data_IF_451704110411
#
_entry.id   IF_451704110411
#
_cell.length_a   1.000
_cell.length_b   1.000
_cell.length_c   1.000
_cell.angle_alpha   90.00
_cell.angle_beta   90.00
_cell.angle_gamma   90.00
#
_symmetry.space_group_name_H-M   'P 1'
#
loop_
_entity.id
_entity.type
_entity.pdbx_description
1 polymer ?
#
# COMPACT_ATOMS: atom_id res chain seq x y z
N UNK A 1 57.64 39.10 -19.04
CA UNK A 1 56.36 38.74 -19.10
C UNK A 1 55.70 37.64 -17.87
N UNK A 2 55.31 39.35 -17.29
CA UNK A 2 53.90 40.06 -16.95
C UNK A 2 52.83 39.15 -16.45
N UNK A 3 52.51 38.98 -15.54
CA UNK A 3 52.38 40.03 -14.50
C UNK A 3 51.30 39.10 -13.46
N UNK A 4 51.51 39.32 -12.48
CA UNK A 4 51.58 40.11 -10.50
C UNK A 4 49.90 40.81 -10.70
N UNK A 5 49.56 40.53 -9.95
CA UNK A 5 48.38 40.95 -8.77
C UNK A 5 47.46 39.69 -8.12
N UNK A 6 47.63 39.45 -6.65
CA UNK A 6 48.00 40.63 -5.64
C UNK A 6 46.58 41.40 -4.89
N UNK A 7 46.40 40.39 -3.71
CA UNK A 7 45.69 40.92 -2.16
C UNK A 7 45.19 40.10 -1.57
N UNK A 8 45.86 40.78 -0.40
CA UNK A 8 45.36 40.08 0.80
C UNK A 8 44.58 40.65 1.92
N UNK A 9 43.89 40.45 2.35
CA UNK A 9 43.01 41.30 3.64
C UNK A 9 43.64 40.18 5.21
N UNK A 10 44.21 40.48 5.92
CA UNK A 10 44.46 40.05 7.62
C UNK A 10 43.26 40.93 7.97
N UNK A 11 42.26 40.20 8.51
CA UNK A 11 42.25 40.83 9.93
C UNK A 11 41.80 40.19 11.25
N UNK A 12 42.58 40.32 12.50
CA UNK A 12 42.49 39.65 13.63
C UNK A 12 42.14 40.00 15.13
N UNK A 13 41.70 39.09 15.88
CA UNK A 13 41.68 39.89 17.19
C UNK A 13 40.43 40.55 17.68
N UNK A 14 39.56 39.78 18.60
CA UNK A 14 39.84 39.69 20.12
C UNK A 14 38.50 39.27 20.89
N UNK A 15 38.57 38.57 21.91
CA UNK A 15 37.86 38.29 22.81
C UNK A 15 38.33 38.73 24.24
N UNK A 16 38.09 38.94 25.51
CA UNK A 16 37.22 37.91 26.31
C UNK A 16 36.30 38.37 27.11
N UNK A 17 35.71 37.15 28.17
CA UNK A 17 34.97 37.36 29.46
C UNK A 17 34.22 38.74 30.17
N UNK A 18 33.74 38.10 31.39
CA UNK A 18 33.10 37.02 31.88
C UNK A 18 32.57 37.60 33.10
N UNK A 19 31.63 37.10 34.07
CA UNK A 19 30.80 37.27 35.63
C UNK A 19 29.36 37.86 35.39
N UNK A 20 28.84 37.54 36.07
CA UNK A 20 28.49 36.58 37.62
C UNK A 20 26.69 37.09 38.37
N UNK A 21 26.24 36.33 38.80
CA UNK A 21 24.87 36.55 39.07
C UNK A 21 25.16 36.88 41.01
N UNK A 22 24.05 37.94 41.21
CA UNK A 22 23.57 36.97 42.66
C UNK A 22 22.15 36.26 42.40
N UNK A 23 22.31 35.71 43.56
CA UNK A 23 21.28 34.75 44.66
C UNK A 23 20.21 35.76 45.32
N UNK A 24 19.79 35.91 45.80
CA UNK A 24 18.52 36.16 47.24
C UNK A 24 17.46 35.48 47.27
N UNK A 25 17.34 34.39 47.99
CA UNK A 25 16.24 34.17 48.90
C UNK A 25 14.31 34.70 48.99
N UNK A 26 13.90 33.58 49.66
CA UNK A 26 12.23 33.81 50.11
C UNK A 26 12.35 34.15 51.44
N UNK A 27 10.99 34.77 51.71
CA UNK A 27 9.62 33.69 52.44
C UNK A 27 8.43 33.94 52.37
N UNK A 28 7.76 33.12 52.47
CA UNK A 28 6.27 32.74 52.71
C UNK A 28 5.96 33.20 54.14
N UNK A 29 4.77 33.72 54.79
CA UNK A 29 3.38 33.38 54.63
C UNK A 29 2.20 34.01 54.72
N UNK A 30 1.17 33.21 54.28
CA UNK A 30 -0.46 34.04 55.01
C UNK A 30 -1.24 33.50 54.20
N UNK A 31 -1.92 32.26 54.46
CA UNK A 31 -3.82 32.33 54.56
C UNK A 31 -4.78 33.12 54.93
N UNK A 32 -5.62 33.62 54.53
CA UNK A 32 -7.10 32.57 54.64
C UNK A 32 -8.09 32.28 53.69
N UNK A 33 -8.69 30.98 54.20
CA UNK A 33 -9.42 30.25 53.67
C UNK A 33 -10.91 31.06 53.20
N UNK A 34 -11.67 30.65 52.34
CA UNK A 34 -12.91 30.19 52.08
C UNK A 34 -12.90 28.94 50.86
N UNK A 35 -14.29 28.26 51.57
CA UNK A 35 -14.98 26.58 51.22
C UNK A 35 -16.13 27.16 50.29
N UNK A 36 -16.14 26.75 48.57
CA UNK A 36 -17.34 26.15 48.12
C UNK A 36 -17.33 25.22 47.27
N UNK A 37 -17.85 23.88 47.21
CA UNK A 37 -18.17 22.97 46.80
C UNK A 37 -19.09 22.54 45.91
N UNK A 38 -18.68 22.03 44.51
CA UNK A 38 -19.08 21.86 43.27
C UNK A 38 -18.55 20.96 42.88
N UNK A 39 -19.07 19.52 42.68
CA UNK A 39 -19.11 18.57 41.90
C UNK A 39 -19.53 18.55 40.59
N UNK A 40 -19.55 18.39 39.62
CA UNK A 40 -19.25 18.23 38.07
C UNK A 40 -18.85 17.32 37.50
N UNK A 41 -19.44 15.76 37.74
CA UNK A 41 -18.99 15.05 36.41
C UNK A 41 -19.60 15.87 35.10
N UNK A 42 -18.76 15.66 34.43
CA UNK A 42 -18.83 15.69 32.74
C UNK A 42 -18.16 14.55 31.87
N UNK A 43 -19.11 14.07 31.52
CA UNK A 43 -18.95 13.27 30.49
C UNK A 43 -18.96 13.78 28.69
N UNK A 44 -18.30 13.59 28.35
CA UNK A 44 -18.22 14.14 26.86
C UNK A 44 -17.85 12.74 26.05
N UNK A 45 -19.20 12.66 25.64
CA UNK A 45 -19.49 11.57 24.93
C UNK A 45 -19.37 12.32 23.52
N UNK A 46 -18.45 12.43 22.44
CA UNK A 46 -17.87 13.09 21.56
C UNK A 46 -18.12 11.85 20.04
N UNK A 47 -19.67 11.13 19.80
CA UNK A 47 -20.43 10.64 18.59
C UNK A 47 -20.12 11.49 17.55
N UNK A 48 -19.25 10.60 16.93
CA UNK A 48 -19.30 11.86 15.78
C UNK A 48 -19.41 10.10 14.68
N UNK A 49 -20.59 10.05 13.46
CA UNK A 49 -20.45 9.49 12.34
C UNK A 49 -20.90 8.26 11.86
N UNK A 50 -21.74 7.85 11.83
CA UNK A 50 -22.45 6.37 11.64
C UNK A 50 -23.35 7.56 10.23
N UNK A 51 -22.77 6.60 9.14
CA UNK A 51 -22.95 6.80 7.52
C UNK A 51 -22.14 6.52 7.03
N UNK A 52 -21.59 5.17 6.48
CA UNK A 52 -21.32 4.87 5.03
C UNK A 52 -21.66 3.22 4.87
N UNK A 53 -21.89 2.57 4.22
CA UNK A 53 -22.75 1.76 3.40
C UNK A 53 -21.63 0.62 2.94
N UNK A 54 -22.01 -0.23 3.88
CA UNK A 54 -21.96 -2.35 3.39
C UNK A 54 -22.15 -2.30 1.87
N UNK A 55 -21.68 -2.75 0.97
CA UNK A 55 -21.41 -3.83 0.08
C UNK A 55 -21.21 -4.80 0.40
N UNK A 56 -22.38 -5.98 0.83
CA UNK A 56 -22.27 -7.06 0.66
C UNK A 56 -22.45 -7.89 -0.96
N UNK A 57 -21.46 -8.54 -1.34
CA UNK A 57 -21.69 -9.65 -1.79
C UNK A 57 -21.13 -10.77 -1.57
N UNK A 58 -22.26 -11.21 -0.54
CA UNK A 58 -22.12 -12.53 0.01
C UNK A 58 -22.72 -13.02 -0.90
N UNK A 59 -22.36 -14.18 -1.71
CA UNK A 59 -23.32 -15.67 -2.03
C UNK A 59 -23.90 -16.72 -0.93
N UNK A 60 -25.14 -17.16 -1.40
CA UNK A 60 -25.22 -18.32 -0.48
C UNK A 60 -26.68 -19.29 -1.50
N UNK A 61 -26.01 -20.19 -1.26
CA UNK A 61 -26.93 -21.37 -2.36
C UNK A 61 -28.28 -22.37 -1.43
N UNK A 62 -29.69 -22.09 -2.69
CA UNK A 62 -29.94 -23.63 -2.30
C UNK A 62 -31.28 -24.06 -1.21
N UNK A 63 -32.38 -23.84 -1.80
CA UNK A 63 -33.58 -24.62 -1.15
C UNK A 63 -34.00 -24.86 0.07
N UNK A 64 -35.59 -24.61 0.09
CA UNK A 64 -36.57 -25.67 0.14
C UNK A 64 -37.77 -25.19 0.56
N UNK A 65 -38.89 -25.63 -0.51
CA UNK A 65 -40.44 -26.04 0.00
C UNK A 65 -41.41 -25.02 0.80
N UNK A 66 -42.69 -24.25 0.69
CA UNK A 66 -43.65 -25.33 -0.39
C UNK A 66 -44.97 -24.18 -0.34
N UNK A 67 -46.13 -23.99 -0.67
CA UNK A 67 -47.39 -23.78 -0.88
C UNK A 67 -47.81 -23.34 -2.35
N UNK A 68 -48.84 -23.57 -2.64
CA UNK A 68 -49.94 -24.27 -2.55
C UNK A 68 -51.04 -23.84 -3.37
N UNK A 69 -51.11 -24.81 -4.68
CA UNK A 69 -52.82 -24.51 -5.21
C UNK A 69 -53.22 -23.62 -5.92
N UNK A 70 -53.27 -23.54 -6.98
CA UNK A 70 -54.80 -23.64 -7.93
C UNK A 70 -54.95 -23.39 -9.57
N UNK A 71 -55.31 -24.27 -10.47
CA UNK A 71 -55.66 -24.07 -11.49
C UNK A 71 -57.19 -24.01 -11.92
N UNK A 72 -57.89 -23.75 -12.92
CA UNK A 72 -57.37 -24.15 -14.84
C UNK A 72 -57.51 -23.13 -15.87
N UNK A 73 -57.44 -23.00 -16.77
CA UNK A 73 -57.14 -24.00 -18.05
C UNK A 73 -56.45 -23.24 -19.52
N UNK A 74 -56.57 -24.39 -20.42
CA UNK A 74 -56.99 -23.53 -21.76
C UNK A 74 -55.07 -24.83 -22.54
N UNK A 75 -56.25 -26.08 -23.08
CA UNK A 75 -56.08 -26.81 -24.42
C UNK A 75 -54.70 -26.01 -25.31
N UNK A 76 -54.27 -27.14 -25.77
CA UNK A 76 -53.48 -28.21 -27.05
C UNK A 76 -53.01 -27.38 -27.88
N UNK A 77 -51.69 -28.05 -28.35
CA UNK A 77 -51.06 -27.93 -29.85
C UNK A 77 -49.90 -29.14 -29.64
N UNK A 78 -49.91 -29.98 -30.11
CA UNK A 78 -48.65 -31.04 -30.95
C UNK A 78 -48.43 -30.87 -31.82
N UNK A 79 -47.36 -31.29 -32.31
CA UNK A 79 -46.59 -31.24 -33.55
C UNK A 79 -45.01 -31.57 -33.59
N UNK A 80 -44.96 -32.60 -34.33
CA UNK A 80 -43.64 -33.72 -34.35
C UNK A 80 -42.76 -33.12 -35.10
N UNK A 81 -41.04 -33.58 -35.21
CA UNK A 81 -40.32 -34.16 -36.21
C UNK A 81 -39.79 -32.85 -37.35
N UNK A 82 -38.58 -33.16 -37.72
CA UNK A 82 -37.60 -34.18 -37.90
C UNK A 82 -36.46 -33.41 -38.37
N UNK A 83 -35.05 -34.06 -38.34
CA UNK A 83 -34.20 -34.01 -38.98
C UNK A 83 -33.81 -34.10 -40.44
N UNK A 84 -33.00 -33.79 -41.05
CA UNK A 84 -32.62 -33.99 -42.80
C UNK A 84 -30.81 -33.45 -42.93
N UNK A 85 -30.42 -34.72 -43.07
CA UNK A 85 -28.91 -34.33 -43.25
C UNK A 85 -28.99 -34.31 -44.87
N UNK A 86 -27.71 -34.27 -45.25
CA UNK A 86 -27.02 -34.57 -46.83
C UNK A 86 -26.11 -33.80 -47.57
N UNK A 87 -24.68 -33.68 -47.88
CA UNK A 87 -24.03 -34.52 -48.21
C UNK A 87 -22.77 -34.23 -48.72
N UNK A 88 -21.69 -34.03 -48.67
CA UNK A 88 -20.48 -35.39 -49.40
C UNK A 88 -20.11 -34.37 -50.98
N UNK A 89 -18.66 -34.57 -50.62
CA UNK A 89 -18.46 -34.07 -52.07
C UNK A 89 -16.82 -34.46 -52.12
N UNK A 90 -15.60 -35.17 -51.89
CA UNK A 90 -14.37 -35.73 -52.17
C UNK A 90 -13.90 -35.09 -53.74
N UNK A 91 -12.67 -34.89 -54.24
CA UNK A 91 -10.85 -35.50 -53.94
C UNK A 91 -9.85 -35.25 -55.09
N UNK A 92 -9.15 -34.72 -54.91
CA UNK A 92 -8.10 -34.75 -55.91
C UNK A 92 -6.54 -34.07 -55.54
N UNK A 93 -5.73 -35.52 -55.24
CA UNK A 93 -4.55 -35.52 -54.82
C UNK A 93 -3.23 -34.98 -55.98
N UNK A 94 -2.00 -34.55 -55.84
CA UNK A 94 -1.11 -34.72 -56.90
C UNK A 94 0.02 -34.49 -56.02
N UNK A 95 1.08 -35.50 -55.50
CA UNK A 95 2.25 -34.90 -55.24
C UNK A 95 3.61 -34.90 -55.90
N UNK A 96 4.70 -34.39 -55.02
CA UNK A 96 6.07 -34.73 -55.26
C UNK A 96 7.56 -33.48 -55.68
N UNK A 97 7.95 -33.73 -55.01
CA UNK A 97 9.27 -32.79 -54.52
C UNK A 97 10.09 -32.57 -53.47
N UNK A 98 11.23 -33.33 -53.26
CA UNK A 98 11.92 -33.25 -52.14
C UNK A 98 12.96 -32.52 -52.11
N UNK A 99 13.33 -31.77 -51.24
CA UNK A 99 14.16 -30.66 -50.62
C UNK A 99 14.97 -30.28 -49.98
N UNK A 100 16.19 -31.00 -49.37
CA UNK A 100 17.14 -31.06 -48.54
C UNK A 100 17.31 -30.15 -47.13
N UNK A 101 17.43 -30.75 -46.29
CA UNK A 101 17.93 -30.32 -44.89
C UNK A 101 18.59 -29.31 -45.05
N UNK A 102 18.23 -28.12 -43.91
CA UNK A 102 19.09 -27.07 -43.38
C UNK A 102 18.42 -27.29 -41.99
N UNK A 103 19.97 -27.68 -41.36
CA UNK A 103 20.09 -27.61 -39.51
C UNK A 103 19.81 -26.10 -39.37
N UNK A 104 18.53 -25.83 -39.24
CA UNK A 104 18.11 -24.94 -38.34
C UNK A 104 17.96 -25.18 -36.38
N UNK A 105 19.65 -24.20 -36.08
CA UNK A 105 19.67 -23.81 -35.11
C UNK A 105 18.61 -23.86 -34.08
N UNK A 106 18.38 -25.26 -33.36
CA UNK A 106 16.95 -25.06 -31.86
C UNK A 106 17.46 -23.45 -30.91
N UNK A 107 16.57 -21.79 -31.57
CA UNK A 107 16.96 -21.02 -30.71
C UNK A 107 15.98 -21.77 -29.25
N UNK A 108 17.47 -21.78 -28.11
CA UNK A 108 16.83 -21.94 -26.93
C UNK A 108 16.33 -20.30 -26.58
N UNK A 109 14.91 -20.77 -26.55
CA UNK A 109 14.28 -19.88 -25.83
C UNK A 109 14.78 -19.19 -24.72
N UNK A 110 15.41 -18.12 -24.42
CA UNK A 110 15.56 -17.57 -23.20
C UNK A 110 14.40 -17.33 -22.61
N UNK A 111 14.74 -18.28 -21.43
CA UNK A 111 13.86 -18.13 -19.87
C UNK A 111 14.17 -16.52 -20.10
N UNK A 112 12.57 -16.02 -20.01
CA UNK A 112 12.83 -14.33 -18.99
C UNK A 112 13.46 -14.31 -17.80
N UNK A 113 14.65 -14.02 -17.83
CA UNK A 113 15.48 -13.57 -16.73
C UNK A 113 14.99 -12.72 -15.99
N UNK A 114 14.13 -13.41 -14.51
CA UNK A 114 13.26 -12.66 -13.63
C UNK A 114 13.88 -10.86 -13.58
N UNK A 115 13.82 -10.28 -13.60
CA UNK A 115 14.05 -8.91 -13.11
C UNK A 115 14.62 -9.15 -11.36
N UNK A 116 15.98 -9.33 -11.28
CA UNK A 116 16.29 -9.00 -9.62
C UNK A 116 15.64 -8.01 -9.08
N UNK A 117 15.11 -8.33 -7.55
CA UNK A 117 15.08 -7.13 -6.88
C UNK A 117 16.09 -6.01 -6.51
N UNK A 118 15.71 -4.75 -6.78
CA UNK A 118 16.42 -4.22 -6.85
C UNK A 118 16.98 -3.78 -5.74
N UNK A 119 18.37 -3.49 -5.90
CA UNK A 119 19.91 -3.70 -4.73
C UNK A 119 19.30 -3.38 -3.49
N UNK A 120 18.29 -2.54 -3.55
CA UNK A 120 18.08 -0.96 -2.54
C UNK A 120 17.21 -2.51 -1.71
N UNK A 121 16.78 -3.24 -2.12
CA UNK A 121 15.39 -3.98 -1.06
C UNK A 121 16.08 -5.40 -0.98
N UNK A 122 17.65 -5.58 -1.02
CA UNK A 122 17.91 -6.71 -0.84
C UNK A 122 19.16 -6.14 0.65
N UNK A 123 19.67 -5.24 0.76
CA UNK A 123 20.23 -4.61 2.03
C UNK A 123 18.92 -3.91 2.95
N UNK A 124 17.98 -4.19 3.37
CA UNK A 124 16.70 -3.58 4.16
C UNK A 124 16.78 -4.99 5.55
N UNK A 125 16.35 -4.25 6.52
CA UNK A 125 15.68 -4.91 7.51
C UNK A 125 14.17 -5.99 6.90
N UNK A 126 14.19 -7.08 6.70
CA UNK A 126 13.52 -8.18 6.67
C UNK A 126 12.33 -8.02 7.84
N UNK A 127 11.44 -8.47 8.06
CA UNK A 127 10.38 -8.59 8.95
C UNK A 127 9.23 -9.91 8.32
N UNK A 128 9.31 -10.81 8.53
CA UNK A 128 8.11 -12.35 8.87
C UNK A 128 7.63 -12.33 10.28
N UNK A 129 6.35 -11.75 9.55
CA UNK A 129 5.55 -11.99 10.86
C UNK A 129 3.85 -11.21 10.22
N UNK A 130 3.20 -10.84 11.97
CA UNK A 130 1.62 -10.51 11.75
C UNK A 130 2.12 -9.15 11.52
N UNK A 131 0.99 -8.27 11.29
CA UNK A 131 1.10 -6.66 11.28
C UNK A 131 -0.23 -6.26 11.00
N UNK A 132 -0.74 -5.05 11.44
CA UNK A 132 -2.07 -4.68 10.89
C UNK A 132 -2.01 -3.32 10.18
N UNK A 133 -2.76 -2.53 9.76
CA UNK A 133 -2.66 -1.04 9.44
C UNK A 133 -4.38 -0.81 9.57
N UNK A 134 -4.52 1.26 10.13
CA UNK A 134 -5.03 1.55 10.64
C UNK A 134 -4.98 3.02 10.21
N UNK A 135 -6.81 3.57 10.17
CA UNK A 135 -6.68 4.87 9.33
C UNK A 135 -6.21 5.88 10.16
N UNK A 136 -5.70 5.79 11.33
CA UNK A 136 -5.98 6.77 12.29
C UNK A 136 -4.74 6.47 12.91
N UNK A 137 -3.38 6.85 12.79
CA UNK A 137 -2.13 6.52 13.61
C UNK A 137 -2.29 6.14 15.21
N UNK A 138 -2.24 5.46 15.93
CA UNK A 138 -2.69 4.86 17.32
C UNK A 138 -1.99 5.60 18.44
N UNK A 139 -2.07 6.62 19.29
CA UNK A 139 -1.04 6.77 20.92
C UNK A 139 -0.54 5.83 21.49
N UNK A 140 0.87 6.17 21.54
CA UNK A 140 1.96 5.19 22.26
C UNK A 140 1.67 4.42 23.47
N UNK A 141 0.01 4.61 24.31
CA UNK A 141 -0.21 3.86 24.88
C UNK A 141 -0.90 3.03 24.57
N UNK A 142 -1.84 3.10 23.31
CA UNK A 142 -2.19 2.38 22.44
C UNK A 142 -1.40 1.09 22.25
N UNK A 143 -0.54 1.58 21.32
CA UNK A 143 0.94 0.59 20.90
C UNK A 143 1.68 -0.03 21.99
N UNK A 144 1.87 0.27 22.98
CA UNK A 144 2.47 -0.49 24.26
C UNK A 144 1.01 -1.72 24.77
N UNK A 145 0.17 -1.38 24.81
CA UNK A 145 -0.87 -2.26 25.29
C UNK A 145 -1.39 -3.38 24.25
N UNK A 146 -1.11 -2.96 22.90
CA UNK A 146 -1.30 -3.83 22.14
C UNK A 146 0.01 -4.96 21.83
N UNK A 147 1.20 -4.59 22.10
CA UNK A 147 1.63 -5.38 22.14
C UNK A 147 1.54 -7.06 22.79
N UNK A 148 0.37 -7.09 24.06
CA UNK A 148 -0.11 -8.33 24.25
C UNK A 148 -0.73 -9.00 22.66
N UNK A 149 -0.81 -8.86 21.71
CA UNK A 149 -1.27 -9.19 20.62
C UNK A 149 -0.40 -10.33 19.88
N UNK A 150 -0.57 -11.24 18.89
CA UNK A 150 0.36 -11.17 18.24
C UNK A 150 0.98 -10.20 16.96
N UNK A 151 0.39 -9.19 16.81
CA UNK A 151 1.11 -8.29 15.37
C UNK A 151 2.46 -7.52 16.51
N UNK A 152 3.31 -7.41 15.12
CA UNK A 152 4.88 -6.89 15.69
C UNK A 152 4.67 -5.59 14.66
N UNK A 153 4.16 -5.61 13.78
CA UNK A 153 4.03 -4.39 12.66
C UNK A 153 2.92 -4.04 12.30
N UNK A 154 3.03 -2.45 11.63
CA UNK A 154 2.26 -1.47 11.79
C UNK A 154 2.23 -1.03 10.66
N UNK A 155 1.16 -0.72 9.44
CA UNK A 155 0.89 -0.05 9.00
C UNK A 155 0.78 1.37 8.53
N UNK A 156 1.13 2.79 8.55
CA UNK A 156 0.83 3.92 8.80
C UNK A 156 0.84 4.87 7.44
N UNK A 157 -0.38 5.52 7.74
CA UNK A 157 -0.45 6.67 6.47
C UNK A 157 -0.09 7.79 6.50
N UNK A 158 1.26 7.80 6.10
CA UNK A 158 2.23 8.92 6.53
C UNK A 158 2.00 10.31 5.73
N UNK A 159 1.76 9.84 4.68
CA UNK A 159 1.35 10.89 3.17
C UNK A 159 0.65 10.99 2.57
N UNK A 160 0.18 11.95 1.38
CA UNK A 160 -0.20 11.94 -0.03
C UNK A 160 -1.71 12.79 0.40
N UNK A 161 -2.11 13.21 -0.55
CA UNK A 161 -3.38 13.85 -1.04
C UNK A 161 -4.65 12.51 -0.57
N UNK A 162 -4.48 11.52 -1.14
CA UNK A 162 -5.61 10.87 -1.35
C UNK A 162 -5.79 10.07 0.21
N UNK A 163 -5.42 10.68 1.35
CA UNK A 163 -5.45 9.70 2.62
C UNK A 163 -6.54 9.60 2.75
N UNK A 164 -7.35 8.52 3.05
CA UNK A 164 -8.75 8.66 3.98
C UNK A 164 -8.89 9.28 5.38
N UNK A 165 -8.00 9.31 6.53
CA UNK A 165 -7.83 10.39 7.31
C UNK A 165 -7.01 11.31 6.99
N UNK A 166 -7.40 12.83 6.83
CA UNK A 166 -6.06 13.70 6.84
C UNK A 166 -5.40 14.05 7.50
N UNK A 167 -5.96 13.58 8.99
CA UNK A 167 -5.72 14.14 10.43
C UNK A 167 -4.82 13.10 11.37
N UNK A 168 -3.59 13.09 11.45
CA UNK A 168 -3.00 12.19 12.19
C UNK A 168 -2.40 12.90 13.70
N UNK A 169 -3.03 13.18 14.15
CA UNK A 169 -2.49 13.96 15.47
C UNK A 169 -1.16 13.26 16.01
N UNK A 170 -1.31 12.02 16.60
CA UNK A 170 0.05 11.03 16.61
C UNK A 170 1.16 11.22 15.88
N UNK A 171 0.81 11.40 14.50
CA UNK A 171 1.62 10.92 13.81
C UNK A 171 3.25 11.80 13.77
N UNK A 172 4.21 11.68 14.28
CA UNK A 172 5.55 12.40 14.69
C UNK A 172 6.84 11.55 14.29
N UNK A 173 7.84 12.10 14.18
CA UNK A 173 9.19 11.88 14.50
C UNK A 173 9.14 11.32 15.82
N UNK A 174 8.96 11.74 16.77
CA UNK A 174 8.87 10.91 18.39
C UNK A 174 8.04 10.02 18.25
N UNK A 175 6.42 9.91 17.81
CA UNK A 175 6.15 8.77 18.17
C UNK A 175 6.88 7.57 16.76
N UNK A 176 7.09 7.53 15.63
CA UNK A 176 7.91 6.92 15.01
C UNK A 176 8.72 6.22 15.29
N UNK A 177 10.34 6.76 16.53
CA UNK A 177 10.84 7.10 17.46
C UNK A 177 10.38 5.80 18.01
N UNK A 178 9.24 6.18 18.95
CA UNK A 178 9.05 5.61 20.14
C UNK A 178 8.65 3.79 19.44
N UNK A 179 7.91 3.75 18.54
CA UNK A 179 6.91 2.52 18.32
C UNK A 179 8.30 1.46 17.76
N UNK A 180 9.28 2.23 17.39
CA UNK A 180 10.70 1.71 16.62
C UNK A 180 11.20 0.83 18.12
N UNK A 181 11.50 1.84 18.86
CA UNK A 181 12.17 1.47 20.34
C UNK A 181 11.49 0.53 21.14
N UNK A 182 10.18 0.50 20.75
CA UNK A 182 8.82 -0.64 21.34
C UNK A 182 9.47 -1.65 20.77
N UNK A 183 9.76 -2.00 19.55
CA UNK A 183 10.34 -3.43 18.55
C UNK A 183 9.20 -3.46 17.85
N UNK A 184 8.27 -2.31 17.46
CA UNK A 184 7.06 -2.33 16.28
C UNK A 184 7.93 -2.11 14.77
N UNK A 185 7.56 -2.72 13.92
CA UNK A 185 7.86 -2.75 12.88
C UNK A 185 7.16 -1.79 11.86
N UNK A 186 7.55 -0.38 11.35
CA UNK A 186 6.65 0.30 10.54
C UNK A 186 6.33 0.05 9.06
N UNK A 187 5.31 -0.08 8.36
CA UNK A 187 5.04 0.02 7.00
C UNK A 187 4.48 1.24 6.65
N UNK A 188 5.49 2.39 6.20
CA UNK A 188 4.68 3.58 5.70
C UNK A 188 4.19 3.50 4.63
N UNK A 189 2.48 3.94 4.44
CA UNK A 189 1.84 3.76 3.42
C UNK A 189 1.66 4.97 2.79
N UNK A 190 1.84 5.57 1.67
CA UNK A 190 1.70 7.02 1.03
C UNK A 190 0.77 6.85 0.17
N UNK A 191 -0.82 7.49 0.29
CA UNK A 191 -1.75 7.68 -0.29
C UNK A 191 -1.99 8.63 -1.78
N UNK A 192 -1.24 8.42 -2.81
CA UNK A 192 -1.05 10.03 -3.38
C UNK A 192 -2.42 9.85 -4.63
N UNK A 193 -1.99 10.47 -5.63
CA UNK A 193 -2.95 10.36 -6.62
C UNK A 193 -3.89 9.05 -7.32
N UNK A 194 -4.72 9.10 -7.05
CA UNK A 194 -5.37 7.96 -8.10
C UNK A 194 -6.09 7.35 -9.46
N UNK A 195 -5.88 6.65 -9.85
CA UNK A 195 -6.22 5.85 -10.96
C UNK A 195 -7.37 6.74 -11.61
N UNK A 196 -7.39 6.90 -12.95
CA UNK A 196 -8.80 7.31 -13.43
C UNK A 196 -10.08 7.44 -13.21
N UNK A 197 -9.33 5.62 -13.53
CA UNK A 197 -10.72 4.77 -13.31
C UNK A 197 -11.06 4.00 -12.15
N UNK A 198 -10.56 5.06 -10.62
CA UNK A 198 -10.50 4.40 -9.28
C UNK A 198 -11.63 4.18 -9.00
N UNK A 199 -12.61 2.71 -8.49
CA UNK A 199 -13.54 2.25 -8.11
C UNK A 199 -14.21 3.41 -7.01
N UNK A 200 -13.46 3.62 -6.07
CA UNK A 200 -13.80 3.70 -4.54
C UNK A 200 -14.38 5.60 -5.16
N UNK A 201 -15.34 5.76 -4.76
CA UNK A 201 -16.04 7.15 -4.77
C UNK A 201 -15.58 7.98 -4.37
N UNK A 202 -15.01 7.91 -3.05
CA UNK A 202 -14.14 9.05 -1.82
C UNK A 202 -12.65 9.72 -2.47
N UNK A 203 -12.28 8.73 -3.61
CA UNK A 203 -11.22 9.10 -3.97
C UNK A 203 -11.15 9.62 -5.67
N UNK A 204 -11.94 9.45 -6.04
CA UNK A 204 -12.68 10.26 -7.37
C UNK A 204 -11.94 11.67 -7.21
N UNK A 205 -11.62 12.47 -6.24
CA UNK A 205 -11.29 13.41 -5.75
C UNK A 205 -10.02 14.21 -5.82
N UNK A 206 -9.12 12.85 -6.56
CA UNK A 206 -7.68 13.05 -5.61
C UNK A 206 -7.41 11.88 -7.25
N UNK A 207 -7.93 11.71 -8.04
CA UNK A 207 -7.16 11.23 -9.89
C UNK A 207 -6.02 12.08 -10.16
N UNK A 208 -5.40 11.29 -10.54
CA UNK A 208 -4.00 11.70 -11.12
C UNK A 208 -4.79 12.32 -12.94
N UNK A 209 -4.09 13.62 -12.87
CA UNK A 209 -4.49 14.05 -14.37
C UNK A 209 -3.45 14.22 -15.03
N UNK A 210 -3.39 15.19 -16.36
CA UNK A 210 -3.29 14.99 -17.82
C UNK A 210 -1.57 14.62 -17.89
N UNK A 211 -0.66 14.32 -16.92
CA UNK A 211 0.89 14.49 -16.60
C UNK A 211 1.08 13.09 -15.52
N UNK A 212 0.67 11.89 -15.99
CA UNK A 212 0.56 10.94 -15.01
C UNK A 212 2.14 10.31 -14.35
N UNK A 213 3.29 10.90 -15.55
CA UNK A 213 5.02 11.00 -15.20
C UNK A 213 5.25 11.61 -14.10
N UNK A 214 5.02 12.98 -14.43
CA UNK A 214 5.23 14.38 -13.87
C UNK A 214 4.94 14.17 -12.33
N UNK A 215 3.57 13.61 -12.01
CA UNK A 215 2.99 13.84 -10.48
C UNK A 215 3.17 12.61 -10.20
N UNK A 216 3.62 11.55 -10.81
CA UNK A 216 4.54 10.33 -10.25
C UNK A 216 5.73 10.64 -9.39
N UNK A 217 6.70 11.84 -10.51
CA UNK A 217 7.85 12.05 -9.94
C UNK A 217 7.87 12.71 -9.09
N UNK A 218 6.28 13.51 -8.89
CA UNK A 218 6.61 14.77 -8.11
C UNK A 218 6.12 14.27 -6.56
N UNK A 219 5.03 13.27 -6.61
CA UNK A 219 4.62 13.00 -5.16
C UNK A 219 5.62 11.68 -4.74
N UNK A 220 6.61 11.17 -5.83
CA UNK A 220 7.41 10.09 -5.21
C UNK A 220 8.66 11.21 -4.04
N UNK A 221 8.75 11.99 -4.67
CA UNK A 221 9.73 13.26 -4.05
C UNK A 221 9.16 13.80 -2.36
N UNK A 222 7.70 13.91 -2.94
CA UNK A 222 6.78 14.46 -1.80
C UNK A 222 6.97 13.10 -0.37
N UNK A 223 6.49 12.13 -1.05
CA UNK A 223 6.74 10.50 -0.18
C UNK A 223 8.12 10.39 0.72
N UNK A 224 9.51 10.97 -0.38
CA UNK A 224 10.98 11.15 0.30
C UNK A 224 11.03 11.90 1.58
N UNK A 225 10.38 13.53 1.06
CA UNK A 225 10.55 14.65 2.09
C UNK A 225 9.91 13.90 3.18
N UNK A 226 8.09 13.66 3.21
CA UNK A 226 7.66 13.20 4.36
C UNK A 226 8.21 12.31 5.16
N UNK A 227 8.89 10.85 4.57
CA UNK A 227 9.72 10.06 5.54
C UNK A 227 10.71 10.49 5.99
N UNK A 228 11.25 11.63 5.48
CA UNK A 228 12.82 12.00 5.97
C UNK A 228 12.02 12.73 7.85
N UNK A 229 11.44 13.27 6.77
CA UNK A 229 10.66 14.36 8.58
C UNK A 229 10.36 13.13 9.33
N UNK A 230 9.81 12.43 9.42
CA UNK A 230 9.49 11.63 10.58
C UNK A 230 10.64 10.49 10.51
N UNK A 231 11.59 10.68 10.19
CA UNK A 231 13.36 10.28 10.33
C UNK A 231 13.21 8.26 9.54
N UNK A 232 12.78 8.61 9.03
CA UNK A 232 12.67 7.16 8.01
C UNK A 232 13.79 7.48 6.69
N UNK A 233 15.48 6.61 6.99
CA UNK A 233 16.41 6.97 6.22
C UNK A 233 16.29 6.10 5.26
N UNK A 234 16.82 6.36 4.25
CA UNK A 234 17.12 5.43 2.77
C UNK A 234 17.25 3.85 3.24
N UNK A 235 16.78 3.29 2.12
CA UNK A 235 16.83 1.91 2.36
C UNK A 235 15.39 1.76 3.08
N UNK A 236 14.39 2.58 3.60
CA UNK A 236 13.05 2.40 3.77
C UNK A 236 12.06 1.85 2.72
N UNK A 237 11.54 1.09 2.98
CA UNK A 237 10.23 1.00 1.84
C UNK A 237 9.18 2.11 2.00
N UNK A 238 8.54 2.73 1.08
CA UNK A 238 7.44 3.43 1.11
C UNK A 238 6.65 2.96 -0.09
N UNK A 239 5.02 2.49 0.50
CA UNK A 239 4.35 1.88 0.07
C UNK A 239 3.39 2.79 -0.82
N UNK A 240 3.02 2.48 -1.99
CA UNK A 240 2.16 3.83 -2.68
C UNK A 240 0.79 2.80 -2.84
N UNK A 241 0.11 3.37 -1.99
CA UNK A 241 -1.57 3.21 -2.06
C UNK A 241 -2.35 3.51 -3.05
N UNK A 242 -2.60 2.19 -4.08
CA UNK A 242 -3.44 2.62 -5.29
C UNK A 242 -4.73 1.83 -5.22
N UNK A 243 -5.81 2.37 -4.98
CA UNK A 243 -7.06 1.99 -4.91
C UNK A 243 -7.84 1.27 -6.27
N UNK A 244 -8.63 0.13 -5.99
CA UNK A 244 -8.94 -0.34 -7.09
C UNK A 244 -9.30 0.12 -8.00
N UNK A 245 -9.34 -0.05 -9.34
CA UNK A 245 -9.75 0.02 -10.24
C UNK A 245 -9.89 -0.86 -11.53
N UNK A 246 -10.41 -0.37 -12.60
CA UNK A 246 -10.89 -0.60 -14.09
C UNK A 246 -9.56 -0.75 -14.55
N UNK A 247 -8.91 -1.75 -14.48
CA UNK A 247 -7.57 -2.52 -15.33
C UNK A 247 -8.40 -2.74 -16.66
N UNK A 248 -9.11 -2.79 -16.76
CA UNK A 248 -9.44 -3.70 -18.57
C UNK A 248 -9.96 -2.24 -19.38
N UNK A 249 -10.15 -1.20 -18.48
CA UNK A 249 -9.85 0.10 -19.59
C UNK A 249 -8.40 -0.01 -19.60
N UNK A 250 -8.18 -0.12 -20.96
CA UNK A 250 -7.20 0.13 -21.43
C UNK A 250 -6.30 1.74 -21.41
N UNK A 251 -6.80 2.99 -21.27
CA UNK A 251 -6.05 3.65 -21.41
C UNK A 251 -5.96 4.36 -20.01
N UNK A 252 -6.90 3.79 -18.84
CA UNK A 252 -7.14 4.11 -17.80
C UNK A 252 -5.83 2.94 -16.89
N UNK A 253 -6.11 1.98 -17.49
CA UNK A 253 -4.27 1.04 -17.22
C UNK A 253 -2.83 1.54 -17.11
N UNK A 254 -3.09 2.08 -18.53
CA UNK A 254 -1.14 2.92 -19.42
C UNK A 254 -1.51 4.10 -18.88
N UNK A 255 -2.59 4.82 -18.35
CA UNK A 255 -2.15 6.46 -17.63
C UNK A 255 -1.69 5.86 -15.97
N UNK A 256 -2.13 4.83 -15.17
CA UNK A 256 -2.47 4.17 -14.30
C UNK A 256 -0.95 3.58 -13.86
N UNK A 257 -0.41 2.81 -15.15
CA UNK A 257 1.01 2.61 -14.77
C UNK A 257 2.19 3.29 -14.96
N UNK A 258 2.32 4.38 -15.43
CA UNK A 258 2.77 5.65 -16.38
C UNK A 258 3.34 6.10 -14.99
N UNK A 259 2.31 6.37 -14.37
CA UNK A 259 2.43 7.21 -12.77
C UNK A 259 3.02 6.22 -12.06
N UNK A 260 2.75 4.77 -11.85
CA UNK A 260 3.27 3.94 -10.86
C UNK A 260 5.04 3.68 -11.53
N UNK A 261 5.36 3.71 -12.92
CA UNK A 261 6.57 3.02 -12.94
C UNK A 261 7.77 4.89 -12.64
N UNK A 262 6.74 6.10 -12.99
CA UNK A 262 7.36 7.66 -12.66
C UNK A 262 7.62 7.52 -11.45
N UNK A 263 6.93 7.02 -10.18
CA UNK A 263 6.99 7.17 -9.10
C UNK A 263 8.01 6.04 -8.57
N UNK A 264 7.92 4.71 -8.94
CA UNK A 264 9.07 3.36 -8.45
C UNK A 264 10.24 4.20 -8.94
N UNK A 265 10.44 4.64 -10.29
CA UNK A 265 11.48 5.05 -10.66
C UNK A 265 12.49 6.73 -9.54
N UNK A 266 11.64 7.40 -9.00
CA UNK A 266 12.05 8.30 -8.66
C UNK A 266 12.10 8.09 -6.74
N UNK A 267 11.62 7.26 -5.99
CA UNK A 267 11.74 6.79 -4.92
C UNK A 267 13.21 5.86 -5.25
N UNK A 268 13.30 4.86 -6.08
CA UNK A 268 14.95 4.30 -5.86
C UNK A 268 15.46 5.25 -6.43
N UNK A 269 15.58 6.04 -7.12
CA UNK A 269 16.54 7.37 -7.37
C UNK A 269 16.90 7.76 -6.21
N UNK A 270 16.18 7.98 -4.99
CA UNK A 270 16.24 8.99 -3.96
C UNK A 270 16.76 8.24 -2.76
N UNK A 271 17.06 6.32 -3.32
CA UNK A 271 17.83 5.68 -2.16
C UNK A 271 16.92 5.26 -1.16
N UNK A 272 15.29 5.39 -1.45
CA UNK A 272 14.19 4.35 -1.04
C UNK A 272 13.79 3.13 -1.82
N UNK A 273 13.37 2.27 -1.47
CA UNK A 273 12.44 0.54 -1.46
C UNK A 273 11.16 1.25 -1.82
N UNK A 274 11.27 1.28 -3.33
CA UNK A 274 9.37 1.23 -3.95
C UNK A 274 8.53 0.05 -3.34
N UNK A 275 7.24 0.61 -2.75
CA UNK A 275 6.13 -0.29 -2.49
C UNK A 275 5.03 -0.23 -3.03
N UNK A 276 4.45 -0.87 -3.75
CA UNK A 276 2.99 -1.10 -4.18
C UNK A 276 1.88 -1.62 -3.22
N UNK A 277 0.59 -1.37 -2.86
CA UNK A 277 -0.41 -1.41 -2.26
C UNK A 277 -1.62 -1.54 -3.36
N UNK A 278 -1.97 -2.63 -3.59
CA UNK A 278 -3.59 -2.70 -3.83
C UNK A 278 -4.28 -3.81 -3.66
N UNK A 279 -5.55 -3.80 -4.34
CA UNK A 279 -6.29 -4.87 -4.65
C UNK A 279 -6.01 -6.01 -5.76
N UNK A 280 -6.27 -7.50 -5.28
CA UNK A 280 -5.44 -8.55 -6.00
C UNK A 280 -5.49 -8.93 -7.13
N UNK A 281 -7.45 -8.61 -7.30
CA UNK A 281 -7.97 -8.60 -8.87
C UNK A 281 -7.60 -7.32 -9.74
N UNK A 282 -7.43 -6.01 -9.31
CA UNK A 282 -7.03 -5.06 -9.85
C UNK A 282 -5.75 -4.56 -9.96
N UNK A 283 -4.94 -3.80 -9.16
CA UNK A 283 -3.77 -3.26 -9.64
C UNK A 283 -2.64 -4.37 -9.42
N UNK A 284 -2.93 -5.24 -8.28
CA UNK A 284 -1.63 -6.51 -8.39
C UNK A 284 -2.11 -7.04 -9.70
N UNK A 285 -3.33 -7.41 -10.53
CA UNK A 285 -3.39 -8.57 -11.47
C UNK A 285 -2.73 -7.93 -12.17
N UNK A 286 -2.88 -6.16 -12.62
CA UNK A 286 -1.93 -5.93 -13.55
C UNK A 286 -0.40 -5.90 -13.97
N UNK A 287 0.15 -5.36 -12.61
CA UNK A 287 1.65 -5.31 -12.15
C UNK A 287 1.87 -7.10 -12.61
N UNK A 288 1.28 -7.75 -12.13
CA UNK A 288 1.70 -9.45 -12.55
C UNK A 288 1.86 -9.61 -13.58
N UNK A 289 1.05 -8.52 -15.03
CA UNK A 289 0.98 -9.07 -16.52
C UNK A 289 2.03 -8.07 -16.89
N UNK A 290 2.00 -6.96 -16.59
CA UNK A 290 3.72 -6.72 -16.84
C UNK A 290 4.41 -6.60 -16.48
N UNK A 291 5.33 -7.40 -15.27
CA UNK A 291 5.89 -8.19 -14.94
C UNK A 291 6.43 -9.75 -15.76
N UNK A 292 5.33 -9.89 -16.23
CA UNK A 292 5.31 -10.86 -16.99
C UNK A 292 5.72 -10.80 -18.43
N UNK A 293 5.25 -9.46 -18.61
CA UNK A 293 5.72 -8.77 -19.82
C UNK A 293 7.05 -8.55 -20.27
N UNK A 294 7.84 -8.43 -18.97
CA UNK A 294 9.05 -7.27 -19.13
C UNK A 294 9.45 -6.51 -19.08
N UNK A 295 7.95 -5.47 -18.33
CA UNK A 295 7.92 -3.99 -17.68
C UNK A 295 9.12 -4.03 -17.31
N UNK A 296 10.16 -2.67 -17.25
CA UNK A 296 10.81 -2.20 -16.30
C UNK A 296 9.85 -1.07 -15.36
N UNK A 297 10.48 -0.53 -14.32
CA UNK A 297 10.64 0.33 -13.21
C UNK A 297 9.42 -0.22 -12.45
N UNK A 298 9.05 -1.41 -12.57
CA UNK A 298 7.85 -2.25 -11.37
C UNK A 298 8.19 -1.92 -10.47
N UNK A 299 7.30 -1.69 -8.93
CA UNK A 299 7.77 -1.75 -8.07
C UNK A 299 8.70 -2.90 -7.07
N UNK A 300 9.46 -2.45 -6.03
CA UNK A 300 10.11 -3.78 -5.40
C UNK A 300 9.47 -4.54 -4.45
N UNK A 301 8.34 -3.53 -4.05
CA UNK A 301 7.74 -4.89 -3.04
C UNK A 301 6.52 -4.94 -3.41
N UNK A 302 5.65 -5.81 -3.25
CA UNK A 302 4.32 -6.62 -3.58
C UNK A 302 3.69 -6.27 -2.28
N UNK A 303 2.64 -5.49 -2.00
CA UNK A 303 1.42 -5.78 -0.93
C UNK A 303 0.33 -5.91 -1.68
N UNK A 304 -0.19 -7.15 -1.74
CA UNK A 304 -1.90 -7.25 -1.84
C UNK A 304 -3.02 -7.26 -1.01
N UNK A 305 -4.51 -6.94 -1.50
CA UNK A 305 -5.53 -7.06 -0.55
C UNK A 305 -6.24 -8.06 -1.21
N UNK A 306 -6.20 -9.02 -0.51
CA UNK A 306 -7.56 -10.41 -0.57
C UNK A 306 -7.90 -10.72 0.54
N UNK A 307 -9.31 -10.59 0.78
CA UNK A 307 -9.90 -10.79 1.84
C UNK A 307 -10.40 -11.91 1.96
N UNK A 308 -10.02 -12.68 2.43
CA UNK A 308 -9.84 -14.31 2.35
C UNK A 308 -9.80 -15.29 3.77
N UNK A 309 -9.58 -14.35 4.86
CA UNK A 309 -8.99 -14.94 6.17
C UNK A 309 -7.76 -15.54 6.03
N UNK A 310 -7.30 -15.63 4.72
CA UNK A 310 -6.22 -16.49 4.61
C UNK A 310 -4.75 -15.64 5.07
N UNK A 311 -4.04 -16.20 5.83
CA UNK A 311 -2.57 -14.97 6.05
C UNK A 311 -1.36 -15.85 5.11
N UNK A 312 -1.33 -15.93 4.17
CA UNK A 312 -0.57 -16.50 3.45
C UNK A 312 -0.11 -15.32 2.04
N UNK A 313 1.34 -15.12 2.38
CA UNK A 313 2.13 -14.45 1.09
C UNK A 313 2.11 -15.39 -0.04
N UNK A 314 1.93 -16.43 -0.27
CA UNK A 314 1.98 -17.09 -1.58
C UNK A 314 1.17 -18.07 -1.63
N UNK A 315 0.42 -17.87 -3.03
CA UNK A 315 -0.73 -18.96 -4.07
C UNK A 315 -1.44 -17.98 -3.96
N UNK A 316 -1.17 -16.62 -4.41
CA UNK A 316 -1.94 -15.92 -4.84
C UNK A 316 -2.63 -15.71 -6.29
N UNK A 317 -3.71 -16.34 -6.85
CA UNK A 317 -3.57 -16.16 -8.42
C UNK A 317 -3.13 -15.18 -9.14
N UNK A 318 -3.32 -13.92 -8.63
CA UNK A 318 -2.85 -12.44 -9.56
C UNK A 318 -1.29 -12.68 -10.07
N UNK A 319 -0.22 -13.41 -9.19
CA UNK A 319 1.01 -13.45 -9.01
C UNK A 319 1.74 -14.62 -8.99
N UNK A 320 2.18 -15.03 -9.93
CA UNK A 320 3.43 -16.21 -10.10
C UNK A 320 3.90 -16.19 -8.76
N UNK A 321 4.57 -17.49 -8.59
CA UNK A 321 5.17 -18.27 -7.03
C UNK A 321 6.66 -17.10 -7.19
N UNK A 322 6.80 -16.87 -8.05
CA UNK A 322 8.45 -16.11 -8.30
C UNK A 322 8.57 -14.69 -8.62
N UNK A 323 7.08 -14.25 -8.81
CA UNK A 323 7.17 -12.48 -8.66
C UNK A 323 7.33 -12.16 -7.65
N UNK A 324 8.17 -11.20 -6.73
CA UNK A 324 8.23 -10.26 -5.95
C UNK A 324 8.59 -11.36 -4.49
N UNK A 325 9.78 -12.31 -4.94
CA UNK A 325 10.02 -13.58 -3.89
C UNK A 325 11.11 -14.05 -4.19
N UNK A 326 11.90 -14.40 -3.13
CA UNK A 326 11.03 -14.67 -1.28
C UNK A 326 11.51 -13.40 -0.90
N UNK A 327 10.69 -13.43 0.11
CA UNK A 327 11.16 -11.97 1.09
C UNK A 327 10.66 -10.72 0.76
N UNK A 328 9.21 -10.28 -0.53
CA UNK A 328 8.81 -9.13 -1.10
C UNK A 328 7.50 -8.74 -1.29
N UNK A 329 6.72 -9.56 -0.09
CA UNK A 329 5.21 -9.34 0.06
C UNK A 329 4.93 -9.19 1.09
N UNK A 330 3.65 -8.41 0.96
CA UNK A 330 2.72 -8.60 2.22
C UNK A 330 1.59 -9.12 1.46
N UNK A 331 0.42 -9.43 2.93
CA UNK A 331 -0.69 -9.96 2.32
C UNK A 331 -1.85 -9.32 3.54
N UNK A 332 -2.64 -8.44 2.66
CA UNK A 332 -3.81 -7.95 3.78
C UNK A 332 -4.77 -8.62 3.82
N UNK A 333 -5.28 -9.71 4.41
CA UNK A 333 -6.00 -10.58 4.42
C UNK A 333 -7.09 -10.61 5.05
N UNK A 334 -7.48 -10.11 5.78
CA UNK A 334 -8.58 -9.52 6.23
C UNK A 334 -8.98 -7.80 6.28
N UNK A 335 -10.05 -6.96 6.31
CA UNK A 335 -10.41 -5.79 6.24
C UNK A 335 -11.43 -5.13 7.29
N UNK A 336 -11.26 -4.36 7.46
CA UNK A 336 -12.38 -3.21 8.72
C UNK A 336 -12.82 -4.40 10.12
N UNK A 337 -11.76 -4.90 10.58
CA UNK A 337 -12.32 -5.92 11.95
C UNK A 337 -11.77 -5.36 12.74
N UNK A 338 -12.53 -4.99 13.82
CA UNK A 338 -12.76 -4.34 15.44
C UNK A 338 -12.20 -5.50 16.19
N UNK A 339 -10.45 -4.92 16.99
CA UNK A 339 -10.16 -6.08 17.71
C UNK A 339 -9.96 -5.47 18.98
N UNK A 340 -9.66 -6.03 20.08
CA UNK A 340 -9.37 -5.31 21.72
C UNK A 340 -8.07 -5.77 21.67
N UNK A 341 -6.84 -5.32 22.50
CA UNK A 341 -5.71 -5.70 23.02
C UNK A 341 -5.35 -4.97 24.08
N UNK A 342 -5.38 -5.60 25.00
CA UNK A 342 -4.76 -5.30 26.61
C UNK A 342 -5.43 -3.95 26.55
N UNK A 343 -7.07 -3.99 26.39
CA UNK A 343 -7.72 -3.16 26.73
C UNK A 343 -7.84 -1.73 26.12
N UNK A 344 -7.46 -1.65 25.00
CA UNK A 344 -7.18 -0.60 23.90
C UNK A 344 -8.17 -1.63 22.58
N UNK A 345 -9.20 -0.87 22.08
CA UNK A 345 -9.83 -1.33 20.76
C UNK A 345 -9.21 -0.49 19.96
N UNK A 346 -9.13 -0.95 18.64
CA UNK A 346 -8.84 -0.57 17.27
C UNK A 346 -9.83 -1.23 16.32
N UNK A 347 -9.99 -0.39 15.03
CA UNK A 347 -10.45 -0.67 13.76
C UNK A 347 -9.28 -1.04 13.42
N UNK A 348 -9.23 -2.18 12.28
CA UNK A 348 -7.73 -2.74 11.84
C UNK A 348 -8.27 -3.36 10.44
N UNK A 349 -7.24 -3.15 9.71
CA UNK A 349 -6.97 -4.27 8.44
C UNK A 349 -6.20 -5.10 9.13
N UNK A 350 -6.58 -6.71 8.80
CA UNK A 350 -5.09 -7.37 9.25
C UNK A 350 -3.99 -8.28 8.13
N UNK A 351 -2.60 -7.76 8.94
CA UNK A 351 -1.85 -8.46 7.44
C UNK A 351 -0.63 -9.20 7.72
N UNK A 352 -0.45 -10.16 7.20
CA UNK A 352 0.61 -10.71 7.13
C UNK A 352 1.51 -10.14 6.54
N UNK A 353 2.87 -10.42 6.71
CA UNK A 353 3.92 -9.57 6.46
C UNK A 353 5.37 -10.66 6.17
N UNK A 354 5.79 -10.49 4.66
CA UNK A 354 6.89 -10.98 4.53
C UNK A 354 7.97 -10.31 3.40
N UNK A 355 8.25 -8.96 3.86
CA UNK A 355 8.54 -7.79 3.41
C UNK A 355 9.69 -6.87 4.17
N UNK A 356 10.69 -6.23 3.48
CA UNK A 356 11.25 -4.88 4.04
C UNK A 356 10.36 -3.75 4.99
N UNK A 357 10.55 -3.44 6.12
CA UNK A 357 9.93 -2.54 6.38
C UNK A 357 10.85 -1.21 7.29
N UNK A 358 10.31 -0.21 7.29
CA UNK A 358 11.01 0.95 7.87
C UNK A 358 12.12 1.27 8.77
N UNK A 359 13.57 1.59 7.95
CA UNK A 359 14.58 2.07 8.88
C UNK A 359 14.67 3.72 9.19
N UNK A 360 14.46 3.55 10.75
CA UNK A 360 14.46 4.58 11.62
C UNK A 360 15.72 5.06 12.04
N UNK A 361 16.03 6.18 11.77
CA UNK A 361 17.40 6.81 12.53
C UNK A 361 16.95 6.82 13.91
N UNK A 362 18.65 6.77 14.65
CA UNK A 362 18.30 6.34 16.08
C UNK A 362 18.83 7.89 16.17
#
# INVERSE_FOLDING_TARGET
MSHLLGAAVLLALAAPAADAAPDVTTPLPGTPASTATGTQTGTQTGAQSGTQSGAQTGTQPGARTSTGTAAPTGTRGAGQAQAGKTGAGEAGAGSTGAGRAGAGSTGTGKSGAVAPASVAAADTDQFDGWGFDTCVTPSLTTMRAWKSSKYRSIGVYYGGRGRGCPNQPELSKNWVSSVYGMGWKVLPVFVGSQSPCVAAEAKRKVTMGDDPVGEGTDEAQEAVEQARALGMVEGSPLYLDMEAYDQNDSDCAATTLSFIRSWDREVERLGYVSGFYSSADSGVAQLGAERRAGTSDLPSVMWFARWNDQPSVTGEPSLRSQDWSPHLRIHQYAGDVTEEHGGQELSIDRNRVDAPVARIAD
#
